data_IF_282763417850
#
_entry.id   IF_282763417850
#
_cell.length_a   1.000
_cell.length_b   1.000
_cell.length_c   1.000
_cell.angle_alpha   90.00
_cell.angle_beta   90.00
_cell.angle_gamma   90.00
#
_symmetry.space_group_name_H-M   'P 1'
#
loop_
_entity.id
_entity.type
_entity.pdbx_description
1 polymer ?
#
# COMPACT_ATOMS: atom_id res chain seq x y z
N UNK A 1 4.26 -25.55 6.43
CA UNK A 1 3.50 -25.64 4.83
C UNK A 1 4.58 -24.72 4.35
N UNK A 2 5.46 -25.47 3.23
CA UNK A 2 6.14 -24.74 2.73
C UNK A 2 5.73 -24.19 1.22
N UNK A 3 5.66 -22.47 1.30
CA UNK A 3 5.17 -21.98 0.79
C UNK A 3 6.01 -21.17 -0.19
N UNK A 4 5.91 -21.45 -1.69
CA UNK A 4 7.06 -20.99 -2.77
C UNK A 4 6.51 -19.59 -2.76
N UNK A 5 7.70 -18.74 -1.89
CA UNK A 5 7.82 -17.64 -2.22
C UNK A 5 8.25 -16.75 -4.08
N UNK A 6 8.72 -17.90 -4.65
CA UNK A 6 8.90 -17.55 -5.68
C UNK A 6 7.51 -17.82 -6.84
N UNK A 7 6.86 -18.12 -6.41
CA UNK A 7 5.05 -18.27 -6.68
C UNK A 7 4.64 -16.84 -6.65
N UNK A 8 4.86 -15.80 -5.80
CA UNK A 8 4.36 -14.66 -5.46
C UNK A 8 4.12 -13.67 -6.73
N UNK A 9 3.39 -13.53 -6.82
CA UNK A 9 3.08 -12.63 -7.70
C UNK A 9 2.44 -11.30 -7.24
N UNK A 10 3.05 -9.82 -7.14
CA UNK A 10 2.83 -9.14 -6.67
C UNK A 10 2.95 -7.96 -7.98
N UNK A 11 2.15 -7.31 -8.13
CA UNK A 11 1.98 -6.24 -8.77
C UNK A 11 1.26 -4.79 -8.04
N UNK A 12 1.95 -3.55 -8.39
CA UNK A 12 1.74 -2.15 -7.48
C UNK A 12 0.82 -1.53 -8.22
N UNK A 13 -0.47 -0.94 -7.43
CA UNK A 13 -1.12 -1.06 -8.29
C UNK A 13 -1.21 1.05 -8.20
N UNK A 14 -0.68 1.20 -6.95
CA UNK A 14 -0.62 2.77 -6.81
C UNK A 14 0.48 2.88 -5.74
N UNK A 15 1.34 3.63 -6.12
CA UNK A 15 2.82 4.27 -5.73
C UNK A 15 2.90 5.95 -5.46
N UNK A 16 2.89 6.17 -4.14
CA UNK A 16 3.40 7.70 -4.13
C UNK A 16 3.79 7.54 -2.88
N UNK A 17 3.80 9.48 -2.58
CA UNK A 17 4.24 10.40 -1.33
C UNK A 17 2.99 11.25 -1.56
N UNK A 18 2.13 11.44 -0.48
CA UNK A 18 1.28 12.32 -0.05
C UNK A 18 1.51 13.22 1.27
N UNK A 19 0.79 14.44 0.82
CA UNK A 19 0.94 15.23 1.99
C UNK A 19 -0.75 15.53 2.29
N UNK A 20 -0.92 15.82 3.89
CA UNK A 20 -2.16 16.07 4.52
C UNK A 20 -2.11 16.92 4.91
N UNK A 21 -3.18 17.75 5.13
CA UNK A 21 -3.36 19.02 6.02
C UNK A 21 -4.99 18.58 6.55
N UNK A 22 -5.23 17.90 7.74
CA UNK A 22 -6.52 17.56 8.38
C UNK A 22 -7.45 17.00 8.01
N UNK A 23 -7.03 16.58 6.37
CA UNK A 23 -8.13 15.93 5.05
C UNK A 23 -7.64 14.54 4.97
N UNK A 24 -7.35 13.87 5.53
CA UNK A 24 -7.59 12.64 5.74
C UNK A 24 -8.27 11.43 6.27
N UNK A 25 -9.68 11.72 6.45
CA UNK A 25 -10.99 11.24 7.13
C UNK A 25 -11.88 10.23 6.38
N UNK A 26 -10.74 9.17 5.80
CA UNK A 26 -12.37 8.60 5.13
C UNK A 26 -12.67 7.19 6.23
N UNK A 27 -13.74 6.95 5.91
CA UNK A 27 -14.67 5.74 6.36
C UNK A 27 -15.04 4.85 5.85
N UNK A 28 -15.30 3.48 6.53
CA UNK A 28 -15.96 2.20 5.64
C UNK A 28 -14.83 1.79 4.64
N UNK A 29 -13.51 1.71 5.00
CA UNK A 29 -12.77 1.55 3.50
C UNK A 29 -12.28 -0.17 3.90
N UNK A 30 -12.73 -0.44 2.67
CA UNK A 30 -12.09 -2.14 2.37
C UNK A 30 -11.60 -2.29 0.85
N UNK A 31 -10.37 -2.60 0.65
CA UNK A 31 -10.31 -2.54 -1.10
C UNK A 31 -9.69 -4.11 -1.31
N UNK A 32 -9.59 -4.70 -2.34
CA UNK A 32 -9.43 -5.92 -2.80
C UNK A 32 -7.29 -6.00 -3.27
N UNK A 33 -7.25 -5.01 -2.36
CA UNK A 33 -5.39 -5.08 -2.15
C UNK A 33 -4.83 -4.58 -0.69
N UNK A 34 -3.94 -4.72 -0.68
CA UNK A 34 -3.12 -4.37 0.81
C UNK A 34 -2.39 -3.52 0.77
N UNK A 35 -2.43 -2.70 1.49
CA UNK A 35 -1.36 -1.25 1.51
C UNK A 35 -0.34 -1.15 2.61
N UNK A 36 0.71 -0.83 1.98
CA UNK A 36 1.90 -0.08 2.65
C UNK A 36 1.77 1.10 3.16
N UNK A 37 2.21 1.34 4.47
CA UNK A 37 2.05 2.72 4.32
C UNK A 37 3.77 3.29 5.49
N UNK A 38 4.44 4.14 4.64
CA UNK A 38 5.71 4.70 5.21
C UNK A 38 5.60 6.12 5.82
N UNK A 39 4.97 6.21 6.75
CA UNK A 39 5.07 7.42 8.00
C UNK A 39 6.17 8.51 8.08
N UNK A 40 6.58 9.74 6.90
CA UNK A 40 7.45 10.91 7.02
C UNK A 40 7.52 11.73 7.91
N UNK A 41 6.25 12.39 7.96
CA UNK A 41 5.71 13.13 9.08
C UNK A 41 4.42 13.35 9.52
N UNK A 42 4.45 14.26 10.79
CA UNK A 42 3.00 14.33 11.55
C UNK A 42 2.66 12.66 12.12
N UNK A 43 1.38 12.88 12.65
CA UNK A 43 0.38 11.57 12.93
C UNK A 43 -1.01 11.87 12.69
N UNK A 44 -1.50 10.62 12.42
CA UNK A 44 -3.00 9.98 12.13
C UNK A 44 -2.91 8.66 12.41
N UNK A 45 -4.45 8.09 12.79
CA UNK A 45 -4.59 7.10 13.31
C UNK A 45 -5.25 6.30 11.84
N UNK A 46 -5.02 4.95 12.30
CA UNK A 46 -6.18 3.53 11.68
C UNK A 46 -6.81 3.20 12.34
N UNK A 47 -8.31 3.07 12.66
CA UNK A 47 -9.08 2.72 13.00
C UNK A 47 -9.51 1.10 12.43
N UNK A 48 -8.80 0.07 13.38
CA UNK A 48 -8.84 -0.90 12.53
C UNK A 48 -9.95 -1.82 13.07
N UNK A 49 -10.53 -3.10 12.95
CA UNK A 49 -12.05 -4.18 13.82
C UNK A 49 -11.67 -4.17 15.43
N UNK A 50 -9.87 -4.32 15.27
CA UNK A 50 -9.76 -4.80 17.07
C UNK A 50 -8.92 -3.54 17.62
N UNK A 51 -8.65 -2.58 16.79
CA UNK A 51 -7.72 -2.03 17.74
C UNK A 51 -7.33 -0.26 16.93
N UNK A 52 -7.35 0.27 17.29
CA UNK A 52 -6.48 2.13 16.85
C UNK A 52 -5.10 2.02 16.88
N UNK A 53 -4.99 2.36 15.58
CA UNK A 53 -3.39 2.29 15.53
C UNK A 53 -2.61 3.70 15.39
N UNK A 54 -1.98 4.33 15.83
CA UNK A 54 -1.29 5.54 15.44
C UNK A 54 -0.18 5.41 14.48
N UNK A 55 -0.29 6.03 13.46
CA UNK A 55 1.16 6.39 12.27
C UNK A 55 1.62 6.96 13.07
N UNK A 56 3.08 6.95 12.64
CA UNK A 56 4.28 8.15 13.47
C UNK A 56 5.43 7.48 12.40
N UNK A 57 6.44 8.61 12.39
CA UNK A 57 7.51 8.78 11.76
C UNK A 57 8.26 7.63 11.79
N UNK A 58 9.02 7.13 10.39
CA UNK A 58 9.95 5.81 10.89
C UNK A 58 9.48 4.84 10.99
N UNK A 59 7.98 4.32 10.70
CA UNK A 59 7.13 3.00 10.67
C UNK A 59 6.74 2.66 9.64
N UNK A 60 6.77 1.37 9.38
CA UNK A 60 6.13 0.78 8.38
C UNK A 60 4.68 0.41 9.02
N UNK A 61 3.60 0.57 8.11
CA UNK A 61 2.12 0.04 8.90
C UNK A 61 1.42 -0.58 7.43
N UNK A 62 1.24 -1.69 7.69
CA UNK A 62 0.23 -3.14 6.65
C UNK A 62 -1.27 -2.66 6.84
N UNK A 63 -2.10 -2.45 5.91
CA UNK A 63 -3.44 -2.73 6.05
C UNK A 63 -3.80 -4.05 5.42
N UNK A 64 -4.16 -5.45 5.67
CA UNK A 64 -4.45 -6.31 4.36
C UNK A 64 -5.38 -6.20 3.92
N UNK A 65 -5.75 -6.81 2.35
CA UNK A 65 -6.43 -6.61 1.56
C UNK A 65 -8.04 -6.94 2.31
N UNK A 66 -9.27 -6.54 1.90
CA UNK A 66 -10.85 -6.73 2.70
C UNK A 66 -10.54 -6.37 4.20
N UNK A 67 -9.51 -6.20 4.86
CA UNK A 67 -9.58 -5.47 5.98
C UNK A 67 -10.25 -4.24 6.23
N UNK A 68 -11.78 -4.14 6.74
CA UNK A 68 -12.34 -2.66 7.08
C UNK A 68 -11.53 -1.85 7.47
N UNK A 69 -11.34 -0.61 7.81
CA UNK A 69 -10.78 0.47 8.23
C UNK A 69 -11.12 1.76 8.17
N UNK A 70 -11.40 2.87 9.12
CA UNK A 70 -11.04 4.27 8.87
C UNK A 70 -9.83 4.88 8.92
N UNK A 71 -9.67 6.42 8.49
CA UNK A 71 -8.58 7.10 8.54
C UNK A 71 -9.04 8.19 9.38
N UNK A 72 -8.67 8.74 10.74
CA UNK A 72 -8.21 9.93 11.30
C UNK A 72 -7.05 11.02 11.25
N UNK A 73 -7.08 11.86 10.61
CA UNK A 73 -5.91 13.05 10.66
C UNK A 73 -6.66 14.79 11.11
N UNK A 74 -5.60 15.03 11.78
CA UNK A 74 -6.28 16.48 12.62
C UNK A 74 -5.63 17.39 12.54
N UNK A 75 -4.45 16.94 11.52
CA UNK A 75 -3.02 17.94 11.62
C UNK A 75 -2.30 17.40 10.31
N UNK A 76 -1.35 18.06 10.39
CA UNK A 76 -0.08 17.46 9.00
C UNK A 76 0.55 16.29 9.11
N UNK A 77 0.29 15.44 7.65
CA UNK A 77 1.03 14.24 7.66
C UNK A 77 1.30 14.13 6.80
N UNK A 78 2.16 13.25 6.35
CA UNK A 78 2.83 13.11 5.21
C UNK A 78 3.10 11.35 5.20
N UNK A 79 3.28 10.39 4.30
CA UNK A 79 3.33 9.40 3.93
C UNK A 79 3.79 8.89 2.49
N UNK A 80 4.58 8.14 2.33
CA UNK A 80 5.14 6.94 1.04
C UNK A 80 3.72 6.07 1.19
N UNK A 81 2.86 5.85 -0.20
CA UNK A 81 2.13 4.66 0.37
C UNK A 81 2.12 3.94 -1.02
N UNK A 82 1.62 2.56 -0.62
CA UNK A 82 2.02 1.60 -1.75
C UNK A 82 0.59 0.63 -1.54
N UNK A 83 0.03 0.64 -2.96
CA UNK A 83 -1.41 -0.68 -2.88
C UNK A 83 -0.61 -1.57 -3.99
N UNK A 84 -0.39 -3.13 -3.26
CA UNK A 84 -0.40 -4.36 -3.10
C UNK A 84 -1.35 -5.32 -4.01
N UNK A 85 -1.34 -6.04 -4.85
CA UNK A 85 -2.16 -6.94 -5.45
C UNK A 85 -1.08 -8.08 -5.59
N UNK A 86 -2.35 -9.29 -4.86
CA UNK A 86 -1.77 -10.70 -5.57
C UNK A 86 -1.83 -11.11 -6.88
N UNK A 87 -1.62 -11.16 -7.72
CA UNK A 87 -2.02 -12.01 -8.77
C UNK A 87 -2.18 -13.80 -9.05
N UNK A 88 -2.80 -13.87 -9.83
CA UNK A 88 -3.17 -15.62 -9.65
C UNK A 88 -3.06 -16.50 -8.73
N UNK A 89 -3.40 -15.70 -7.29
CA UNK A 89 -3.56 -16.51 -6.10
C UNK A 89 -4.73 -17.63 -6.42
N UNK A 90 -4.23 -18.56 -5.52
CA UNK A 90 -5.02 -20.03 -4.76
C UNK A 90 -6.26 -19.15 -4.19
N UNK A 91 -7.42 -19.74 -3.69
CA UNK A 91 -8.07 -19.79 -3.24
C UNK A 91 -7.53 -18.89 -1.55
N UNK A 92 -6.51 -18.94 -1.26
CA UNK A 92 -5.87 -18.10 -0.66
C UNK A 92 -4.39 -17.61 -0.88
N UNK A 93 -4.68 -16.04 -0.63
CA UNK A 93 -3.15 -15.83 -1.26
C UNK A 93 -2.06 -16.01 -0.56
N UNK A 94 -0.82 -16.06 -0.57
CA UNK A 94 0.61 -15.93 -0.06
C UNK A 94 -0.02 -14.86 1.17
N UNK A 95 0.11 -13.43 0.54
CA UNK A 95 -0.14 -12.92 1.89
C UNK A 95 -0.82 -12.97 2.83
N UNK A 96 -2.55 -13.37 2.26
CA UNK A 96 -3.26 -14.05 3.53
C UNK A 96 -2.75 -15.39 4.12
N UNK A 97 -1.95 -15.74 3.70
CA UNK A 97 -1.70 -16.96 4.59
C UNK A 97 -0.47 -17.06 5.90
N UNK A 98 0.14 -15.93 6.00
CA UNK A 98 0.87 -15.09 6.62
C UNK A 98 0.10 -14.40 7.65
N UNK A 99 0.72 -14.08 8.96
CA UNK A 99 0.15 -13.17 10.05
C UNK A 99 1.53 -12.30 10.16
N UNK A 100 1.16 -11.30 9.25
CA UNK A 100 2.04 -10.41 9.60
C UNK A 100 2.27 -8.93 10.28
N UNK A 101 2.73 -8.45 11.12
CA UNK A 101 2.70 -7.26 12.05
C UNK A 101 1.88 -6.29 10.93
N UNK A 102 0.92 -5.52 12.32
CA UNK A 102 0.81 -4.41 11.56
C UNK A 102 1.18 -2.77 11.07
N UNK A 103 2.65 -3.00 12.27
CA UNK A 103 3.61 -2.01 12.70
C UNK A 103 5.24 -2.50 12.73
N UNK A 104 5.91 -1.78 12.08
CA UNK A 104 7.04 -2.24 12.20
C UNK A 104 8.32 -1.17 11.78
N UNK A 105 9.43 -1.20 12.70
CA UNK A 105 10.30 0.09 12.92
C UNK A 105 10.78 -0.05 10.94
N UNK A 106 10.61 1.27 10.46
CA UNK A 106 11.69 1.22 9.09
C UNK A 106 13.28 1.57 9.37
N UNK A 107 13.94 0.49 9.20
CA UNK A 107 15.51 1.36 8.96
C UNK A 107 15.53 2.36 7.56
N UNK A 108 17.04 2.55 7.40
CA UNK A 108 17.09 3.48 6.02
C UNK A 108 17.19 2.23 4.50
N UNK A 109 16.92 1.15 4.53
CA UNK A 109 16.93 0.75 3.94
C UNK A 109 15.35 0.54 3.07
N UNK A 110 14.64 0.19 3.80
CA UNK A 110 13.40 0.23 3.92
C UNK A 110 12.79 1.41 3.21
N UNK A 111 13.05 2.73 3.81
CA UNK A 111 12.77 4.34 3.49
C UNK A 111 13.66 4.07 2.09
N UNK A 112 15.17 3.64 1.99
CA UNK A 112 15.27 4.00 0.75
C UNK A 112 14.48 2.67 -0.60
N UNK A 113 14.14 2.18 -0.36
CA UNK A 113 13.06 1.23 -1.20
C UNK A 113 11.69 2.20 -1.41
N UNK A 114 11.16 2.49 -0.47
CA UNK A 114 9.91 3.55 -0.87
C UNK A 114 9.86 4.75 -1.93
N UNK A 115 11.43 5.10 -1.34
CA UNK A 115 11.56 6.01 -1.86
C UNK A 115 12.02 5.85 -3.34
N UNK A 116 12.85 4.94 -3.55
CA UNK A 116 12.97 3.94 -5.19
C UNK A 116 11.50 3.88 -5.79
N UNK A 117 10.95 3.49 -5.30
CA UNK A 117 9.90 2.60 -6.20
C UNK A 117 8.76 3.47 -6.26
N UNK A 118 8.19 4.86 -5.19
CA UNK A 118 8.26 5.99 -5.76
C UNK A 118 8.55 6.57 -6.93
N UNK A 119 9.92 6.64 -6.87
CA UNK A 119 10.47 7.37 -8.24
C UNK A 119 10.50 6.34 -9.38
N UNK A 120 10.64 5.12 -9.60
CA UNK A 120 10.54 4.36 -10.74
C UNK A 120 9.17 4.41 -11.28
N UNK A 121 7.79 4.15 -10.62
CA UNK A 121 6.95 3.98 -10.80
C UNK A 121 5.78 5.72 -10.90
N UNK A 122 6.32 6.85 -11.17
CA UNK A 122 5.36 7.96 -10.77
C UNK A 122 4.23 8.30 -11.51
N UNK A 123 4.03 7.20 -12.30
CA UNK A 123 2.77 7.24 -13.08
C UNK A 123 1.36 6.48 -12.61
N UNK A 124 1.76 5.96 -11.41
CA UNK A 124 0.79 5.05 -10.29
C UNK A 124 0.10 6.58 -9.66
N UNK A 125 0.85 7.66 -9.24
CA UNK A 125 0.02 8.36 -8.42
C UNK A 125 -1.33 8.22 -7.96
N UNK A 126 -1.92 8.26 -7.08
CA UNK A 126 -3.25 8.08 -6.74
C UNK A 126 -3.66 10.15 -7.20
N UNK A 127 -4.68 9.81 -8.17
CA UNK A 127 -5.77 11.16 -8.82
C UNK A 127 -6.13 11.73 -7.20
N UNK A 128 -6.69 11.07 -6.03
CA UNK A 128 -7.23 11.62 -5.05
C UNK A 128 -7.35 10.70 -4.13
N UNK A 129 -7.13 10.81 -2.66
CA UNK A 129 -7.27 10.40 -1.54
C UNK A 129 -8.61 9.64 -1.27
N UNK A 130 -9.36 9.60 -2.27
CA UNK A 130 -10.89 8.80 -1.70
C UNK A 130 -10.49 7.56 -2.19
N UNK A 131 -11.01 6.58 -1.57
CA UNK A 131 -10.85 5.50 -1.83
C UNK A 131 -11.64 4.73 -3.13
N UNK A 132 -12.86 5.13 -3.07
CA UNK A 132 -14.46 4.76 -3.82
C UNK A 132 -13.62 5.15 -5.37
N UNK A 133 -12.71 5.97 -5.71
CA UNK A 133 -12.24 6.64 -7.03
C UNK A 133 -11.39 5.65 -7.70
N UNK A 134 -10.89 4.75 -6.68
CA UNK A 134 -9.44 3.48 -6.78
C UNK A 134 -9.72 2.42 -6.98
N UNK A 135 -10.69 2.36 -5.69
CA UNK A 135 -10.90 0.52 -5.41
C UNK A 135 -12.21 -0.45 -6.28
N UNK A 136 -12.53 0.90 -7.05
CA UNK A 136 -13.76 -0.11 -7.87
C UNK A 136 -13.09 -0.95 -8.79
N UNK A 137 -13.93 -1.54 -9.20
CA UNK A 137 -13.79 -2.57 -10.27
C UNK A 137 -12.91 -2.22 -11.97
N UNK A 138 -13.69 -1.11 -11.94
CA UNK A 138 -12.66 0.02 -13.28
C UNK A 138 -11.76 0.69 -12.99
N UNK A 139 -11.34 1.30 -12.01
CA UNK A 139 -9.76 1.68 -11.24
C UNK A 139 -9.13 0.60 -11.30
N UNK A 140 -9.54 -1.03 -10.76
CA UNK A 140 -8.44 -1.68 -10.22
C UNK A 140 -8.41 -2.25 -11.80
N UNK A 141 -8.93 -2.58 -12.67
CA UNK A 141 -8.59 -2.59 -13.97
C UNK A 141 -7.70 -2.05 -14.63
N UNK A 142 -8.07 -1.08 -14.69
CA UNK A 142 -7.18 0.40 -15.40
C UNK A 142 -5.86 0.48 -14.76
N UNK A 143 -5.72 -0.18 -13.52
CA UNK A 143 -4.12 -0.10 -12.50
C UNK A 143 -3.92 -1.45 -12.88
N UNK A 144 -4.42 -2.14 -12.64
CA UNK A 144 -3.68 -3.52 -13.26
C UNK A 144 -2.83 -3.37 -14.93
N UNK A 145 -4.06 -3.21 -15.08
CA UNK A 145 -3.33 -3.10 -17.11
C UNK A 145 -2.14 -1.52 -16.89
N UNK A 146 -2.26 -1.02 -16.43
CA UNK A 146 -1.02 0.00 -16.07
C UNK A 146 0.52 -0.37 -15.97
N UNK A 147 0.21 -1.23 -14.94
CA UNK A 147 1.15 -2.03 -14.55
C UNK A 147 2.02 -2.84 -15.47
N UNK A 148 1.07 -3.51 -16.15
CA UNK A 148 1.45 -4.64 -17.16
C UNK A 148 1.98 -4.57 -18.15
N UNK A 149 1.44 -2.55 -18.45
CA UNK A 149 2.11 -2.03 -19.73
C UNK A 149 3.52 -1.42 -19.56
N UNK A 150 3.73 -1.33 -18.35
CA UNK A 150 5.46 -0.94 -17.56
C UNK A 150 6.26 -1.51 -18.49
N UNK A 151 7.53 -0.90 -19.62
CA UNK A 151 8.28 -1.80 -19.79
C UNK A 151 9.13 -2.52 -18.47
N UNK A 152 9.63 -3.56 -19.61
CA UNK A 152 10.36 -4.62 -18.51
C UNK A 152 11.43 -4.25 -17.60
N UNK A 153 12.03 -3.23 -17.62
CA UNK A 153 13.30 -2.88 -17.08
C UNK A 153 12.79 -2.13 -15.73
N UNK A 154 11.47 -1.39 -15.56
CA UNK A 154 10.76 -0.89 -14.93
C UNK A 154 10.32 -1.92 -13.68
N UNK A 155 9.23 -3.30 -14.76
CA UNK A 155 9.06 -3.91 -13.85
C UNK A 155 9.81 -5.36 -12.85
N UNK A 156 10.74 -5.66 -13.67
CA UNK A 156 12.40 -5.81 -12.87
C UNK A 156 12.40 -4.98 -11.68
N UNK A 157 12.74 -4.08 -11.93
CA UNK A 157 13.47 -2.88 -10.71
C UNK A 157 12.42 -2.67 -10.10
N UNK A 158 10.83 -2.80 -9.64
CA UNK A 158 10.61 -2.62 -9.25
C UNK A 158 10.03 -4.45 -8.45
N UNK A 159 10.09 -5.22 -8.80
CA UNK A 159 10.03 -6.45 -8.35
C UNK A 159 11.35 -6.90 -7.88
N UNK A 160 12.15 -6.16 -7.48
CA UNK A 160 13.37 -6.08 -6.63
C UNK A 160 13.10 -5.59 -5.47
N UNK A 161 12.12 -4.29 -5.49
CA UNK A 161 12.21 -3.48 -4.37
C UNK A 161 10.69 -4.70 -3.25
N UNK A 162 10.12 -4.98 -3.86
CA UNK A 162 8.94 -5.70 -3.42
C UNK A 162 9.29 -7.48 -2.48
#
# INVERSE_FOLDING_TARGET
MNIPIESLSLIMLHVGFSRHHADWNWQGVSSPFTRLFLVTEGEAKIHLPSEVVTLRPGHVYMVPAYVPHSYECHGDFALYYLHVYEEFKSEAGILESFDFPTEVCADELDKAAFAAICHTYQGAALPSSNPDIYDNTNGMACSIERYHALPLHDKMRLRGFA
#
